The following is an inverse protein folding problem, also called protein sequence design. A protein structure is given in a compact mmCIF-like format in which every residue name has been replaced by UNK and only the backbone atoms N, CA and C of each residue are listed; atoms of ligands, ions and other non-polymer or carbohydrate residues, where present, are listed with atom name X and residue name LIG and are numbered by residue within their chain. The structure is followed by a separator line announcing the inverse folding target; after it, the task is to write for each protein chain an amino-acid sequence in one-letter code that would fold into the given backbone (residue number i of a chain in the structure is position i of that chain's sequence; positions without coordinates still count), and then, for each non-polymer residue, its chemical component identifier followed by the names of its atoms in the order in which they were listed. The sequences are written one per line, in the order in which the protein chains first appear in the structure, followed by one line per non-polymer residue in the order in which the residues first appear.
data_IF_425226630023
#
_entry.id   IF_425226630023
#
_cell.length_a   1.000
_cell.length_b   1.000
_cell.length_c   1.000
_cell.angle_alpha   90.00
_cell.angle_beta   90.00
_cell.angle_gamma   90.00
#
_symmetry.space_group_name_H-M   'P 1'
#
loop_
_entity.id
_entity.type
_entity.pdbx_description
1 polymer ?
#
# COMPACT_ATOMS: atom_id res chain seq x y z
N UNK A 1 44.72 -2.31 24.06
CA UNK A 1 44.89 -2.40 22.86
C UNK A 1 43.64 -2.13 21.75
N UNK A 2 43.32 -1.78 21.03
CA UNK A 2 42.18 -1.37 20.33
C UNK A 2 42.01 -2.80 19.49
N UNK A 3 41.77 -3.80 19.90
CA UNK A 3 41.94 -4.93 19.11
C UNK A 3 40.81 -4.92 17.67
N UNK A 4 40.02 -3.83 17.64
CA UNK A 4 39.10 -3.70 16.38
C UNK A 4 39.96 -3.34 15.18
N UNK A 5 40.45 -1.92 15.41
CA UNK A 5 41.26 -0.75 14.51
C UNK A 5 42.54 -2.25 13.99
N UNK A 6 42.83 -3.34 14.25
CA UNK A 6 44.01 -4.68 13.99
C UNK A 6 43.20 -5.29 12.79
N UNK A 7 41.93 -5.00 12.99
CA UNK A 7 41.53 -6.09 11.80
C UNK A 7 41.22 -5.54 10.67
N UNK A 8 41.60 -6.34 9.60
CA UNK A 8 41.80 -5.86 7.83
C UNK A 8 40.32 -4.83 7.45
N UNK A 9 40.83 -4.06 6.32
CA UNK A 9 40.07 -2.99 6.18
C UNK A 9 38.62 -3.70 5.83
N UNK A 10 38.60 -4.21 4.89
CA UNK A 10 37.61 -5.47 4.09
C UNK A 10 36.27 -5.85 4.92
N UNK A 11 37.40 -5.92 6.61
CA UNK A 11 36.10 -6.55 7.72
C UNK A 11 35.68 -5.60 8.58
N UNK A 12 36.15 -4.35 8.33
CA UNK A 12 36.33 -3.30 9.06
C UNK A 12 34.73 -2.50 8.05
N UNK A 13 34.91 -2.71 6.63
CA UNK A 13 33.75 -2.33 5.55
C UNK A 13 32.59 -3.15 6.26
N UNK A 14 32.78 -4.57 6.18
CA UNK A 14 31.92 -5.42 6.43
C UNK A 14 31.04 -5.27 7.53
N UNK A 15 32.25 -4.70 8.72
CA UNK A 15 30.85 -4.16 9.95
C UNK A 15 30.46 -2.53 9.78
N UNK A 16 30.96 -1.74 9.08
CA UNK A 16 30.73 -0.58 8.54
C UNK A 16 28.95 -0.78 8.16
N UNK A 17 29.13 -1.12 7.55
CA UNK A 17 27.73 -1.98 6.13
C UNK A 17 26.47 -2.29 6.94
N UNK A 18 26.59 -2.89 8.27
CA UNK A 18 25.91 -3.30 9.74
C UNK A 18 25.19 -2.12 10.23
N UNK A 19 25.97 -0.85 10.28
CA UNK A 19 25.82 0.12 10.82
C UNK A 19 24.71 1.41 10.50
N UNK A 20 24.10 2.29 10.72
CA UNK A 20 22.94 3.03 10.30
C UNK A 20 24.37 4.12 9.91
N UNK A 21 24.39 4.47 8.51
CA UNK A 21 25.10 5.15 8.07
C UNK A 21 26.16 6.84 9.15
N UNK A 22 24.72 7.43 9.73
CA UNK A 22 24.92 8.22 11.08
C UNK A 22 26.20 7.67 11.71
N UNK A 23 25.96 6.39 12.19
CA UNK A 23 26.71 5.89 13.10
C UNK A 23 27.96 5.38 12.52
N UNK A 24 27.75 4.85 11.09
CA UNK A 24 29.42 4.80 11.24
C UNK A 24 29.92 5.94 10.75
N UNK A 25 29.62 7.26 10.41
CA UNK A 25 30.55 8.17 10.23
C UNK A 25 30.40 8.73 11.67
N UNK A 26 29.85 8.21 12.52
CA UNK A 26 30.36 8.97 14.48
C UNK A 26 31.74 7.87 14.33
N UNK A 27 32.15 7.12 13.73
CA UNK A 27 33.26 5.93 14.40
C UNK A 27 34.56 6.90 13.51
N UNK A 28 34.37 7.80 12.50
CA UNK A 28 35.52 8.90 12.42
C UNK A 28 36.59 9.44 13.20
N UNK A 29 35.66 9.75 14.29
CA UNK A 29 36.98 10.56 15.35
C UNK A 29 37.39 9.29 16.30
N UNK A 30 37.14 7.54 15.58
CA UNK A 30 38.31 6.62 16.46
C UNK A 30 39.77 7.17 15.82
N UNK A 31 39.83 7.20 14.38
CA UNK A 31 41.19 7.29 13.68
C UNK A 31 40.86 8.12 12.39
N UNK A 32 41.94 8.33 11.65
CA UNK A 32 41.68 8.38 10.29
C UNK A 32 42.02 7.80 9.85
N UNK A 33 41.96 6.37 10.05
CA UNK A 33 41.90 5.35 8.99
C UNK A 33 40.22 4.67 9.32
N UNK A 34 39.48 5.22 10.13
CA UNK A 34 37.60 4.65 10.16
C UNK A 34 37.36 5.89 9.10
N UNK A 35 37.74 7.30 9.29
CA UNK A 35 37.40 7.93 8.07
C UNK A 35 37.66 7.93 6.87
N UNK A 36 38.24 7.04 6.59
CA UNK A 36 38.93 7.31 4.78
C UNK A 36 37.80 5.55 4.87
N UNK A 37 37.79 4.84 5.68
CA UNK A 37 37.06 3.38 5.39
C UNK A 37 35.32 3.65 5.14
N UNK A 38 35.15 5.05 6.11
CA UNK A 38 33.45 5.30 6.21
C UNK A 38 33.24 6.36 4.49
N UNK A 39 34.40 6.92 4.09
CA UNK A 39 34.15 7.38 2.23
C UNK A 39 33.83 5.96 1.39
N UNK A 40 34.29 4.48 2.27
CA UNK A 40 34.45 3.21 0.77
C UNK A 40 33.20 2.71 0.98
N UNK A 41 32.06 3.55 2.05
CA UNK A 41 30.50 2.84 1.87
C UNK A 41 29.97 2.58 0.85
N UNK A 42 29.49 1.06 -0.03
CA UNK A 42 28.56 1.62 -0.93
C UNK A 42 27.03 1.72 -0.58
N UNK A 43 26.28 1.45 0.78
CA UNK A 43 25.19 1.63 1.27
C UNK A 43 24.98 2.58 2.19
N UNK A 44 24.26 3.52 1.68
CA UNK A 44 24.13 4.79 2.04
C UNK A 44 22.48 4.84 2.39
N UNK A 45 22.25 5.18 3.94
CA UNK A 45 20.92 5.35 4.30
C UNK A 45 20.91 6.65 5.04
N UNK A 46 20.45 8.05 4.63
CA UNK A 46 20.00 9.35 5.29
C UNK A 46 18.53 9.13 5.82
N UNK A 47 18.21 9.36 7.17
CA UNK A 47 17.30 9.40 7.52
C UNK A 47 17.37 11.02 8.56
N UNK A 48 16.19 12.23 8.06
CA UNK A 48 16.56 12.98 8.50
C UNK A 48 16.12 12.85 10.41
N UNK A 49 15.11 11.95 10.56
CA UNK A 49 14.50 11.63 11.93
C UNK A 49 16.00 11.80 12.70
N UNK A 50 16.80 10.75 12.13
CA UNK A 50 18.29 9.96 13.17
C UNK A 50 19.10 11.35 13.03
N UNK A 51 18.58 12.79 12.90
CA UNK A 51 19.36 13.93 13.23
C UNK A 51 18.21 14.60 14.10
N UNK A 52 18.20 14.71 15.33
CA UNK A 52 17.03 14.79 16.35
C UNK A 52 17.04 16.27 16.66
N UNK A 53 16.68 16.94 16.77
CA UNK A 53 16.15 18.67 16.79
C UNK A 53 16.90 18.90 18.19
N UNK A 54 17.25 19.63 18.41
CA UNK A 54 18.00 20.32 19.79
C UNK A 54 16.95 21.14 20.67
N UNK A 55 15.73 21.61 19.71
CA UNK A 55 14.28 21.88 20.06
C UNK A 55 13.28 21.41 19.61
N UNK A 56 12.04 21.83 20.25
CA UNK A 56 11.10 20.86 20.30
C UNK A 56 9.98 20.93 19.07
N UNK A 57 10.72 21.55 18.01
CA UNK A 57 10.20 22.04 16.26
C UNK A 57 11.26 21.80 15.37
N UNK A 58 11.06 21.66 14.77
CA UNK A 58 12.10 21.39 13.18
C UNK A 58 12.57 22.69 12.95
N UNK A 59 13.75 23.72 13.13
CA UNK A 59 13.97 24.70 13.03
C UNK A 59 14.36 24.50 11.31
N UNK A 60 14.68 25.20 10.34
CA UNK A 60 14.96 25.48 9.44
C UNK A 60 16.37 24.96 9.33
N UNK A 61 17.24 25.94 10.33
CA UNK A 61 18.44 25.24 10.05
C UNK A 61 19.16 24.07 10.20
N UNK A 62 18.43 23.50 10.95
CA UNK A 62 18.48 22.01 11.13
C UNK A 62 18.24 20.76 9.76
N UNK A 63 16.95 21.78 9.07
CA UNK A 63 17.16 20.78 7.82
C UNK A 63 18.47 20.90 6.81
N UNK A 64 18.51 22.28 7.07
CA UNK A 64 20.25 22.58 5.75
C UNK A 64 21.36 22.30 6.88
N UNK A 65 21.51 21.36 7.77
CA UNK A 65 22.61 20.88 8.70
C UNK A 65 22.68 19.79 8.04
N UNK A 66 21.47 19.14 7.82
CA UNK A 66 21.11 17.22 7.15
C UNK A 66 21.76 17.50 6.01
N UNK A 67 21.11 18.24 4.61
CA UNK A 67 21.83 18.23 3.50
C UNK A 67 23.34 18.68 3.52
N UNK A 68 23.36 19.86 4.09
CA UNK A 68 24.81 19.80 4.31
C UNK A 68 26.01 18.49 4.55
N UNK A 69 25.51 17.68 5.54
CA UNK A 69 26.24 16.53 5.93
C UNK A 69 25.85 15.53 4.72
N UNK A 70 25.04 15.76 4.16
CA UNK A 70 24.54 14.87 2.83
C UNK A 70 25.31 14.73 1.85
N UNK A 71 25.37 16.22 1.73
CA UNK A 71 26.71 16.83 0.40
C UNK A 71 28.15 16.48 0.97
N UNK A 72 28.39 16.71 2.24
CA UNK A 72 29.50 16.83 2.36
C UNK A 72 29.97 15.07 2.44
N UNK A 73 29.38 14.30 2.96
CA UNK A 73 29.79 12.89 2.40
C UNK A 73 29.73 12.32 1.41
N UNK A 74 29.03 12.93 0.15
CA UNK A 74 28.63 12.49 -0.98
C UNK A 74 30.02 12.82 -1.63
N UNK A 75 30.36 14.45 -1.56
CA UNK A 75 31.26 15.04 -2.06
C UNK A 75 32.71 14.53 -2.23
N UNK A 76 32.70 13.42 -0.69
CA UNK A 76 33.95 12.91 -0.51
C UNK A 76 34.11 11.65 -0.63
N UNK A 77 33.29 11.24 -1.28
CA UNK A 77 33.08 9.61 -1.72
C UNK A 77 33.47 9.40 -3.30
N UNK A 78 34.31 8.66 -3.54
CA UNK A 78 35.04 8.79 -4.54
C UNK A 78 34.86 7.12 -5.49
N UNK A 79 35.08 5.92 -4.18
CA UNK A 79 34.90 4.68 -4.89
C UNK A 79 35.17 4.12 -3.81
N UNK A 80 34.43 2.61 -3.24
CA UNK A 80 33.93 1.83 -4.32
C UNK A 80 32.25 2.53 -4.68
N UNK A 81 32.09 2.56 -6.39
CA UNK A 81 30.66 2.80 -6.77
C UNK A 81 29.46 2.75 -5.33
N UNK A 82 28.38 3.62 -5.32
CA UNK A 82 27.93 3.56 -4.32
C UNK A 82 26.73 2.24 -5.04
N UNK A 83 25.90 1.19 -4.27
CA UNK A 83 25.19 0.40 -4.53
C UNK A 83 23.65 0.65 -4.28
N UNK A 84 23.46 0.97 -2.86
CA UNK A 84 22.24 1.45 -2.44
C UNK A 84 21.94 3.06 -1.85
N UNK A 85 21.45 3.63 -2.37
CA UNK A 85 21.05 4.89 -1.41
C UNK A 85 19.59 5.39 -1.38
N UNK A 86 19.31 5.35 -0.17
CA UNK A 86 17.83 6.19 0.42
C UNK A 86 17.95 7.24 1.19
N UNK A 87 17.17 7.98 0.86
CA UNK A 87 16.62 9.60 1.44
C UNK A 87 16.17 9.66 1.81
N UNK A 88 15.58 9.82 2.98
CA UNK A 88 14.29 10.02 4.29
C UNK A 88 14.23 12.11 3.96
N UNK A 89 13.58 13.09 3.65
CA UNK A 89 14.11 14.41 4.46
C UNK A 89 12.94 15.28 3.88
N UNK A 90 12.91 16.46 4.38
CA UNK A 90 12.08 17.22 4.05
C UNK A 90 12.87 18.34 3.44
N UNK A 91 11.94 18.83 2.40
CA UNK A 91 12.71 19.93 1.38
C UNK A 91 12.14 21.33 1.53
N UNK A 92 12.59 22.38 1.28
CA UNK A 92 12.34 23.46 1.24
C UNK A 92 12.13 23.96 -0.10
N UNK A 93 11.65 24.73 -0.91
CA UNK A 93 11.96 25.33 -1.91
C UNK A 93 13.14 25.69 -2.48
N UNK A 94 14.09 25.93 -1.39
CA UNK A 94 15.37 26.01 -2.35
C UNK A 94 16.20 24.72 -2.36
N UNK A 95 15.77 23.29 -1.85
CA UNK A 95 16.77 22.19 -2.08
C UNK A 95 16.34 21.46 -3.42
N UNK A 96 15.78 21.70 -3.97
CA UNK A 96 15.64 20.93 -5.47
C UNK A 96 16.94 20.68 -6.24
N UNK A 97 18.05 21.70 -6.47
CA UNK A 97 19.25 21.81 -7.27
C UNK A 97 20.00 20.77 -6.68
N UNK A 98 20.35 20.80 -4.66
CA UNK A 98 21.19 20.04 -3.55
C UNK A 98 20.94 18.12 -4.39
N UNK A 99 19.36 18.44 -4.00
CA UNK A 99 18.66 16.77 -4.22
C UNK A 99 19.26 16.17 -5.68
N UNK A 100 19.12 17.22 -6.74
CA UNK A 100 19.27 16.70 -7.90
C UNK A 100 20.68 16.37 -8.10
N UNK A 101 21.62 17.59 -7.83
CA UNK A 101 22.52 16.74 -7.45
C UNK A 101 23.37 15.36 -6.57
N UNK A 102 22.96 14.94 -5.74
CA UNK A 102 22.76 13.69 -4.78
C UNK A 102 22.70 12.76 -5.72
N UNK A 103 21.51 13.24 -6.38
CA UNK A 103 21.06 11.87 -6.96
C UNK A 103 21.88 11.40 -8.64
N UNK A 104 22.28 12.39 -9.32
CA UNK A 104 23.43 13.22 -10.10
C UNK A 104 24.55 12.41 -9.38
N UNK A 105 24.91 12.36 -8.27
CA UNK A 105 26.61 12.09 -7.75
C UNK A 105 26.41 10.33 -7.43
N UNK A 106 24.85 9.97 -7.04
CA UNK A 106 24.78 7.99 -6.76
C UNK A 106 24.66 7.34 -7.69
N UNK A 107 24.06 7.78 -9.45
CA UNK A 107 23.52 7.67 -10.37
C UNK A 107 24.64 6.81 -10.92
N UNK A 108 25.67 5.92 -10.50
CA UNK A 108 26.49 5.14 -11.51
C UNK A 108 25.67 3.56 -11.97
N UNK A 109 27.02 3.46 -12.80
CA UNK A 109 26.05 2.21 -13.40
C UNK A 109 26.07 0.99 -12.57
N UNK A 110 26.47 1.16 -11.54
CA UNK A 110 26.50 -0.13 -10.66
C UNK A 110 24.88 0.10 -9.16
N UNK A 111 24.22 0.78 -9.53
CA UNK A 111 23.42 1.74 -8.89
C UNK A 111 21.99 0.36 -8.88
N UNK A 112 22.11 -0.52 -7.39
CA UNK A 112 21.13 -1.25 -7.60
C UNK A 112 19.98 -1.07 -6.87
N UNK A 113 19.61 0.04 -6.22
CA UNK A 113 18.36 -0.06 -5.46
C UNK A 113 18.42 1.93 -5.08
N UNK A 114 17.77 2.54 -5.32
CA UNK A 114 17.65 4.10 -5.23
C UNK A 114 15.86 4.36 -4.66
N UNK A 115 15.79 5.40 -3.49
CA UNK A 115 14.89 5.44 -2.77
C UNK A 115 15.07 6.52 -1.77
N UNK A 116 13.67 7.08 -2.76
CA UNK A 116 13.75 8.91 -2.34
C UNK A 116 12.30 9.19 -1.24
N UNK A 117 12.21 9.60 -0.44
CA UNK A 117 11.63 9.86 0.28
C UNK A 117 11.65 11.35 0.84
N UNK A 118 10.72 12.10 0.06
CA UNK A 118 10.58 13.67 -0.01
C UNK A 118 9.57 14.21 0.11
N UNK A 119 9.05 14.95 1.15
CA UNK A 119 8.07 15.64 1.96
C UNK A 119 8.09 17.01 1.77
N UNK A 120 7.15 17.88 1.62
CA UNK A 120 7.17 19.27 1.64
C UNK A 120 5.58 19.80 2.44
N UNK A 121 6.35 20.91 2.78
CA UNK A 121 5.27 21.26 3.86
C UNK A 121 3.95 21.99 3.29
N UNK A 122 4.52 22.95 1.52
CA UNK A 122 3.48 23.45 1.03
C UNK A 122 3.68 22.97 -0.96
N UNK A 123 3.26 23.78 -1.17
CA UNK A 123 3.79 23.39 -3.29
C UNK A 123 4.88 23.50 -3.14
N UNK A 124 5.73 22.31 -3.17
CA UNK A 124 6.97 21.94 -2.89
C UNK A 124 7.90 22.57 -4.43
N UNK A 125 9.02 22.57 -4.42
CA UNK A 125 9.95 22.34 -5.26
C UNK A 125 9.69 20.32 -6.31
N UNK A 126 10.36 21.34 -7.48
CA UNK A 126 10.27 20.24 -8.60
C UNK A 126 11.69 19.34 -8.64
N UNK A 127 11.69 18.32 -7.97
CA UNK A 127 12.96 17.80 -7.89
C UNK A 127 13.41 16.93 -9.30
N UNK A 128 13.94 17.44 -10.22
CA UNK A 128 13.98 15.84 -11.95
C UNK A 128 14.66 15.13 -11.08
N UNK A 129 14.55 13.59 -11.48
CA UNK A 129 15.19 12.98 -12.14
C UNK A 129 16.10 12.71 -12.92
N UNK A 130 17.61 12.71 -12.77
CA UNK A 130 17.74 12.73 -14.16
C UNK A 130 17.89 11.38 -14.74
N UNK A 131 17.49 11.78 -16.01
CA UNK A 131 18.08 10.31 -16.82
C UNK A 131 18.68 8.74 -16.86
N UNK A 132 19.95 9.31 -16.25
CA UNK A 132 21.21 8.45 -16.00
C UNK A 132 20.47 6.58 -14.98
N UNK A 133 18.89 7.71 -14.11
CA UNK A 133 18.55 6.69 -13.01
C UNK A 133 17.65 5.86 -14.22
N UNK A 134 17.15 6.18 -15.10
CA UNK A 134 16.04 5.42 -15.86
C UNK A 134 17.13 4.34 -17.33
N UNK A 135 18.25 5.02 -17.24
CA UNK A 135 18.85 4.10 -18.20
C UNK A 135 20.15 2.99 -17.26
N UNK A 136 19.43 2.90 -15.70
CA UNK A 136 20.65 1.86 -15.04
C UNK A 136 19.87 0.75 -14.86
N UNK A 137 21.12 -0.05 -15.55
CA UNK A 137 20.87 -1.60 -15.80
C UNK A 137 20.81 -2.31 -15.18
N UNK A 138 21.68 -1.99 -13.54
CA UNK A 138 21.95 -2.90 -12.10
C UNK A 138 20.65 -2.47 -11.60
N UNK A 139 19.67 -1.44 -12.09
CA UNK A 139 19.15 -0.85 -10.92
C UNK A 139 17.54 -1.97 -10.58
N UNK A 140 17.67 -2.28 -9.40
CA UNK A 140 16.56 -2.98 -8.98
C UNK A 140 15.47 -2.80 -8.58
N UNK A 141 15.81 -1.77 -7.68
CA UNK A 141 14.60 -1.20 -7.28
C UNK A 141 14.68 0.31 -6.95
N UNK A 142 14.05 0.52 -7.62
CA UNK A 142 13.24 2.15 -7.78
C UNK A 142 12.15 2.86 -6.75
N UNK A 143 12.18 3.63 -5.78
CA UNK A 143 11.34 4.23 -4.41
C UNK A 143 11.41 5.45 -4.87
N UNK A 144 10.00 6.15 -5.34
CA UNK A 144 10.19 7.38 -5.53
C UNK A 144 8.65 8.10 -4.42
N UNK A 145 9.00 8.58 -3.52
CA UNK A 145 7.90 9.48 -3.03
C UNK A 145 7.82 10.72 -2.55
N UNK A 146 7.07 11.76 -2.99
CA UNK A 146 7.12 12.56 -3.18
C UNK A 146 6.34 13.86 -4.17
N UNK A 147 5.64 14.61 -3.69
CA UNK A 147 4.40 15.68 -4.33
C UNK A 147 5.13 15.88 -5.77
N UNK A 148 6.06 16.61 -6.35
CA UNK A 148 6.58 16.73 -7.06
C UNK A 148 8.01 16.47 -7.69
N UNK A 149 7.81 15.00 -8.04
CA UNK A 149 8.85 14.51 -8.45
C UNK A 149 8.85 14.05 -9.79
N UNK A 150 9.69 15.35 -10.62
CA UNK A 150 9.79 14.89 -11.87
C UNK A 150 10.69 14.27 -13.11
N UNK A 151 10.06 12.97 -13.71
CA UNK A 151 10.75 12.30 -14.96
C UNK A 151 10.86 13.30 -15.99
N UNK A 152 11.97 12.75 -16.77
CA UNK A 152 12.11 13.38 -17.52
C UNK A 152 11.56 12.85 -19.66
N UNK A 153 11.72 13.82 -20.22
CA UNK A 153 10.68 13.84 -21.44
C UNK A 153 11.25 13.12 -22.16
N UNK A 154 10.59 12.25 -23.12
CA UNK A 154 11.42 11.20 -23.79
C UNK A 154 11.40 12.14 -25.53
N UNK A 155 11.26 13.51 -25.58
CA UNK A 155 11.67 14.18 -26.92
C UNK A 155 12.68 14.55 -27.17
N UNK A 156 13.94 14.26 -25.92
CA UNK A 156 15.11 14.70 -25.60
C UNK A 156 16.11 13.57 -26.77
N UNK A 157 16.90 13.53 -27.65
CA UNK A 157 17.34 12.59 -28.83
C UNK A 157 18.89 11.76 -28.08
N UNK A 158 18.64 11.64 -26.32
CA UNK A 158 19.69 11.18 -25.50
C UNK A 158 18.74 9.67 -24.73
N UNK A 159 17.61 10.26 -24.69
CA UNK A 159 16.42 9.75 -23.90
C UNK A 159 16.40 7.89 -24.27
N UNK A 160 17.09 6.97 -24.07
CA UNK A 160 16.81 5.19 -24.29
C UNK A 160 16.40 4.89 -22.65
N UNK A 161 15.18 4.79 -21.95
CA UNK A 161 14.54 4.16 -21.59
C UNK A 161 15.44 2.50 -21.16
N UNK A 162 15.91 2.45 -20.24
CA UNK A 162 16.63 0.82 -20.28
C UNK A 162 16.59 0.46 -18.99
N UNK A 163 15.78 -0.33 -18.19
CA UNK A 163 15.73 -0.92 -16.82
C UNK A 163 15.00 -2.41 -16.65
N UNK A 164 16.28 -3.45 -17.58
CA UNK A 164 15.89 -4.95 -17.60
C UNK A 164 16.50 -5.32 -16.10
N UNK A 165 16.98 -5.07 -15.33
CA UNK A 165 16.60 -5.62 -13.95
C UNK A 165 16.49 -4.94 -12.76
N UNK A 166 15.19 -3.99 -13.08
CA UNK A 166 14.51 -3.66 -12.61
C UNK A 166 12.94 -4.56 -11.84
N UNK A 167 13.10 -5.12 -10.63
CA UNK A 167 12.17 -5.82 -10.07
C UNK A 167 10.88 -5.36 -9.35
N UNK A 168 11.32 -3.69 -8.52
CA UNK A 168 10.36 -3.23 -8.04
C UNK A 168 10.42 -1.61 -7.99
N UNK A 169 9.47 -1.03 -8.60
CA UNK A 169 9.19 -0.09 -8.97
C UNK A 169 7.74 0.95 -8.08
N UNK A 170 8.18 1.38 -7.19
CA UNK A 170 7.14 1.88 -5.86
C UNK A 170 7.32 4.07 -6.50
N UNK A 171 5.98 4.29 -6.75
CA UNK A 171 5.49 5.44 -7.10
C UNK A 171 4.50 6.11 -5.87
N UNK A 172 4.74 6.88 -5.17
CA UNK A 172 4.17 7.85 -4.46
C UNK A 172 3.64 9.17 -4.41
N UNK A 173 2.86 9.65 -5.16
CA UNK A 173 2.70 10.86 -4.91
C UNK A 173 3.47 11.79 -6.26
N UNK A 174 3.60 10.95 -7.45
CA UNK A 174 4.36 11.46 -8.37
C UNK A 174 3.68 12.02 -9.08
N UNK A 175 4.25 13.18 -9.71
CA UNK A 175 4.23 13.35 -11.17
C UNK A 175 4.77 13.65 -12.30
N UNK A 176 4.01 13.36 -13.45
CA UNK A 176 5.12 12.76 -14.48
C UNK A 176 5.12 13.85 -15.69
N UNK A 177 5.73 14.56 -15.53
CA UNK A 177 6.23 16.10 -16.35
C UNK A 177 6.37 14.99 -17.74
N UNK A 178 5.56 15.74 -19.04
CA UNK A 178 5.07 15.21 -20.24
C UNK A 178 5.81 13.95 -21.06
N UNK A 179 6.64 12.67 -20.24
CA UNK A 179 6.56 11.36 -20.16
C UNK A 179 5.38 10.59 -19.80
N UNK A 180 5.05 9.70 -21.14
CA UNK A 180 4.67 8.42 -20.61
C UNK A 180 4.64 7.96 -19.53
N UNK A 181 3.94 7.41 -18.65
CA UNK A 181 4.44 6.79 -17.33
C UNK A 181 4.50 5.22 -18.09
N UNK A 182 3.66 4.77 -19.06
CA UNK A 182 3.51 3.89 -19.96
C UNK A 182 4.93 3.39 -21.16
N UNK A 183 5.46 4.08 -21.21
CA UNK A 183 7.03 3.99 -21.57
C UNK A 183 8.39 3.86 -20.81
N UNK A 184 7.93 4.46 -19.75
CA UNK A 184 8.74 3.86 -18.85
C UNK A 184 8.76 2.29 -18.22
N UNK A 185 7.33 2.09 -17.88
CA UNK A 185 6.97 0.61 -18.12
C UNK A 185 7.45 -0.11 -19.09
N UNK A 186 7.34 0.00 -20.24
CA UNK A 186 7.59 -0.72 -21.49
C UNK A 186 8.94 -1.07 -21.47
N UNK A 187 10.03 -0.47 -21.19
CA UNK A 187 11.10 -1.06 -20.65
C UNK A 187 11.56 -1.76 -19.51
N UNK A 188 10.79 -1.95 -18.95
CA UNK A 188 10.70 -3.04 -17.27
C UNK A 188 10.68 -4.31 -17.68
N UNK A 189 10.72 -5.39 -18.16
CA UNK A 189 10.82 -6.82 -18.37
C UNK A 189 10.77 -7.32 -17.05
N UNK A 190 11.70 -7.39 -16.25
CA UNK A 190 12.05 -8.16 -14.92
C UNK A 190 11.00 -7.72 -13.89
N UNK A 191 9.93 -6.78 -14.37
CA UNK A 191 9.06 -6.20 -12.80
C UNK A 191 7.97 -7.09 -12.23
N UNK A 192 8.59 -7.21 -10.89
CA UNK A 192 7.91 -8.23 -9.67
C UNK A 192 6.86 -7.66 -8.95
N UNK A 193 6.94 -6.30 -8.59
CA UNK A 193 6.41 -5.49 -8.14
C UNK A 193 5.74 -4.26 -8.48
N UNK A 194 4.88 -3.70 -8.61
CA UNK A 194 4.62 -2.20 -8.70
C UNK A 194 3.73 -1.87 -7.76
N UNK A 195 4.04 -0.39 -7.95
CA UNK A 195 3.05 0.73 -6.65
C UNK A 195 2.92 1.54 -7.65
N UNK A 196 2.00 2.01 -7.58
CA UNK A 196 1.70 3.12 -8.25
C UNK A 196 0.50 4.18 -7.08
N UNK A 197 0.73 4.92 -6.26
CA UNK A 197 -0.11 5.67 -5.65
C UNK A 197 0.13 7.45 -5.84
N UNK A 198 -1.48 7.65 -6.03
CA UNK A 198 -1.63 8.72 -6.20
C UNK A 198 -0.64 9.36 -7.40
N UNK A 199 -0.53 9.02 -8.72
CA UNK A 199 0.09 8.93 -9.62
C UNK A 199 -0.52 10.14 -10.82
N UNK A 200 -0.08 11.14 -10.65
CA UNK A 200 -0.71 12.32 -11.43
C UNK A 200 0.20 11.98 -12.91
N UNK A 201 -0.41 11.47 -13.83
CA UNK A 201 -0.43 12.04 -15.12
C UNK A 201 -0.83 13.96 -15.66
N UNK A 202 0.17 14.66 -16.24
CA UNK A 202 -0.08 16.06 -16.63
C UNK A 202 -1.28 16.20 -17.47
N UNK A 203 -1.67 15.10 -18.39
CA UNK A 203 -2.56 15.06 -19.83
C UNK A 203 -4.16 14.66 -19.32
N UNK A 204 -5.23 15.25 -19.50
CA UNK A 204 -6.13 14.33 -19.42
C UNK A 204 -6.21 13.09 -21.06
N UNK A 205 -7.47 12.03 -20.44
CA UNK A 205 -7.27 10.65 -20.66
C UNK A 205 -6.36 10.05 -21.41
N UNK A 206 -5.48 10.12 -20.35
CA UNK A 206 -4.27 8.81 -20.41
C UNK A 206 -4.67 7.70 -20.24
N UNK A 207 -4.57 6.28 -21.05
CA UNK A 207 -4.60 5.06 -21.38
C UNK A 207 -3.29 4.56 -20.16
N UNK A 208 -3.71 3.30 -19.83
CA UNK A 208 -2.62 2.76 -18.73
C UNK A 208 -2.67 1.47 -18.93
N UNK A 209 -1.71 0.74 -19.50
CA UNK A 209 -2.01 -0.93 -19.49
C UNK A 209 -0.75 -1.40 -18.94
N UNK A 210 -1.29 -2.47 -18.47
CA UNK A 210 -0.07 -2.79 -17.21
C UNK A 210 -0.45 -4.38 -17.51
N UNK A 211 0.84 -4.75 -18.29
CA UNK A 211 0.95 -5.95 -19.14
C UNK A 211 2.17 -6.52 -18.45
N UNK A 212 2.47 -7.39 -17.94
CA UNK A 212 3.90 -7.60 -17.28
C UNK A 212 3.56 -9.34 -16.88
N UNK A 213 4.28 -10.19 -17.45
CA UNK A 213 4.33 -11.24 -17.34
C UNK A 213 5.13 -11.77 -16.02
N UNK A 214 5.85 -11.09 -15.54
CA UNK A 214 6.85 -11.34 -14.40
C UNK A 214 6.19 -10.92 -13.04
N UNK A 215 4.93 -10.29 -12.98
CA UNK A 215 4.47 -9.12 -12.26
C UNK A 215 3.74 -10.37 -11.31
N UNK A 216 3.93 -9.88 -9.39
CA UNK A 216 3.53 -10.72 -8.30
C UNK A 216 2.79 -9.74 -7.90
N UNK A 217 3.45 -8.38 -7.75
CA UNK A 217 2.40 -7.89 -6.67
C UNK A 217 1.59 -6.69 -7.48
N UNK A 218 0.65 -5.77 -7.30
CA UNK A 218 0.16 -4.55 -7.89
C UNK A 218 -0.49 -3.83 -6.63
N UNK A 219 -0.08 -2.85 -6.70
CA UNK A 219 -0.84 -1.90 -6.09
C UNK A 219 -1.29 -0.26 -6.84
N UNK A 220 -2.67 -0.04 -7.09
CA UNK A 220 -2.69 1.40 -7.95
C UNK A 220 -3.99 1.76 -7.28
N UNK A 221 -4.00 3.19 -6.35
CA UNK A 221 -4.71 4.10 -6.06
C UNK A 221 -4.25 5.14 -6.65
N UNK A 222 -5.49 5.42 -6.82
CA UNK A 222 -6.03 6.93 -7.82
C UNK A 222 -7.24 7.89 -7.25
N UNK A 223 -6.86 8.91 -7.08
CA UNK A 223 -7.99 9.92 -6.35
C UNK A 223 -8.19 11.07 -7.80
N UNK A 224 -7.55 11.16 -9.14
CA UNK A 224 -7.74 11.96 -10.05
C UNK A 224 -8.23 10.92 -10.83
N UNK A 225 -9.60 11.12 -10.46
CA UNK A 225 -10.91 9.91 -11.73
C UNK A 225 -10.51 10.96 -13.30
N UNK A 226 -10.40 12.04 -13.24
CA UNK A 226 -11.05 12.97 -14.43
C UNK A 226 -9.43 12.79 -15.73
N UNK A 227 -8.47 12.04 -14.98
CA UNK A 227 -7.55 11.80 -15.89
C UNK A 227 -7.13 10.88 -16.47
N UNK A 228 -7.31 9.27 -16.15
CA UNK A 228 -7.17 8.08 -16.95
C UNK A 228 -8.63 7.98 -17.48
N UNK A 229 -8.61 7.75 -18.95
CA UNK A 229 -9.48 7.30 -19.55
C UNK A 229 -9.77 5.19 -19.65
N UNK A 230 -8.63 4.60 -19.57
CA UNK A 230 -9.14 3.63 -19.33
C UNK A 230 -7.78 2.83 -19.14
N UNK A 231 -7.79 1.89 -18.14
CA UNK A 231 -7.49 1.05 -17.28
C UNK A 231 -6.76 -0.43 -17.48
N UNK A 232 -5.81 -0.66 -18.16
CA UNK A 232 -5.89 -2.15 -18.58
C UNK A 232 -4.92 -3.03 -17.81
N UNK A 233 -5.27 -4.00 -17.29
CA UNK A 233 -4.56 -5.06 -16.32
C UNK A 233 -4.30 -6.39 -16.97
N UNK A 234 -3.56 -6.92 -16.84
CA UNK A 234 -3.05 -7.75 -17.93
C UNK A 234 -2.22 -8.53 -17.37
N UNK A 235 -1.63 -9.71 -16.10
CA UNK A 235 -0.90 -9.97 -15.88
C UNK A 235 -1.17 -11.29 -14.70
N UNK A 236 -0.84 -12.51 -15.78
CA UNK A 236 -1.23 -13.58 -15.26
C UNK A 236 -0.18 -14.96 -14.12
N UNK A 237 0.46 -13.66 -13.69
CA UNK A 237 1.52 -14.16 -12.70
C UNK A 237 1.31 -13.42 -11.60
N UNK A 238 0.13 -12.92 -11.58
CA UNK A 238 -0.24 -11.90 -10.28
C UNK A 238 -0.56 -12.77 -9.01
N UNK A 239 -0.18 -12.34 -8.18
CA UNK A 239 -0.30 -12.96 -6.66
C UNK A 239 -1.31 -12.23 -5.79
N UNK A 240 -0.90 -10.80 -5.94
CA UNK A 240 -1.47 -10.04 -4.81
C UNK A 240 -1.90 -8.77 -5.64
N UNK A 241 -3.12 -8.02 -5.70
CA UNK A 241 -3.81 -7.03 -6.08
C UNK A 241 -4.33 -6.27 -5.09
N UNK A 242 -4.49 -5.07 -5.22
CA UNK A 242 -4.71 -3.79 -4.88
C UNK A 242 -5.03 -2.66 -5.50
N UNK A 243 -6.71 -2.25 -5.52
CA UNK A 243 -6.85 -1.54 -6.21
C UNK A 243 -7.86 -0.38 -5.30
N UNK A 244 -7.66 1.10 -5.39
CA UNK A 244 -8.51 2.09 -4.58
C UNK A 244 -8.23 3.01 -6.06
N UNK A 245 -9.23 2.95 -6.46
CA UNK A 245 -10.68 4.18 -7.17
C UNK A 245 -11.48 5.09 -6.84
N UNK A 246 -11.03 6.12 -6.69
CA UNK A 246 -11.97 7.18 -6.28
C UNK A 246 -12.67 8.22 -7.88
N UNK A 247 -13.85 7.82 -7.51
CA UNK A 247 -14.21 8.45 -9.23
C UNK A 247 -13.64 8.78 -10.31
N UNK A 248 -14.03 8.66 -11.31
CA UNK A 248 -13.74 9.20 -12.74
C UNK A 248 -13.08 8.22 -13.85
N UNK A 249 -12.65 7.04 -13.80
CA UNK A 249 -12.40 6.45 -14.74
C UNK A 249 -13.32 5.73 -15.59
N UNK A 250 -13.44 6.27 -17.14
CA UNK A 250 -14.24 5.72 -18.43
C UNK A 250 -14.45 4.35 -18.15
N UNK A 251 -13.17 3.45 -18.32
CA UNK A 251 -13.24 2.40 -18.32
C UNK A 251 -11.81 1.06 -18.20
N UNK A 252 -12.49 0.25 -17.39
CA UNK A 252 -11.44 -0.50 -16.71
C UNK A 252 -11.86 -2.05 -17.29
N UNK A 253 -10.38 -2.62 -17.94
CA UNK A 253 -10.48 -4.12 -18.12
C UNK A 253 -9.83 -4.88 -17.77
N UNK A 254 -10.23 -5.88 -17.14
CA UNK A 254 -9.33 -6.88 -16.41
C UNK A 254 -9.21 -8.14 -16.78
N UNK A 255 -8.27 -8.94 -17.42
CA UNK A 255 -7.73 -10.02 -17.79
C UNK A 255 -6.52 -10.88 -16.69
N UNK A 256 -7.26 -11.99 -16.96
CA UNK A 256 -5.46 -13.45 -16.98
C UNK A 256 -5.68 -13.14 -15.27
N UNK A 257 -6.91 -12.79 -14.27
CA UNK A 257 -6.38 -12.94 -12.59
C UNK A 257 -6.67 -14.07 -12.33
N UNK A 258 -6.51 -15.37 -12.39
CA UNK A 258 -6.73 -16.54 -12.27
C UNK A 258 -5.72 -17.24 -11.13
N UNK A 259 -5.02 -16.55 -11.04
CA UNK A 259 -4.07 -16.72 -10.16
C UNK A 259 -3.49 -15.88 -8.63
N UNK A 260 -3.98 -14.91 -8.92
CA UNK A 260 -4.54 -13.97 -7.55
C UNK A 260 -4.64 -14.55 -6.41
N UNK A 261 -4.23 -14.55 -5.44
CA UNK A 261 -4.37 -15.25 -4.11
C UNK A 261 -5.14 -14.24 -3.10
N UNK A 262 -4.44 -13.12 -3.13
CA UNK A 262 -5.06 -12.15 -2.30
C UNK A 262 -5.45 -10.82 -3.65
N UNK A 263 -6.69 -10.42 -3.00
CA UNK A 263 -7.33 -8.93 -3.53
C UNK A 263 -7.55 -8.10 -2.71
N UNK A 264 -7.25 -6.78 -2.82
CA UNK A 264 -8.26 -5.62 -2.17
C UNK A 264 -8.95 -4.54 -3.19
N UNK A 265 -9.96 -4.33 -3.10
CA UNK A 265 -10.87 -3.91 -4.18
C UNK A 265 -11.63 -2.77 -3.31
N UNK A 266 -11.14 -1.27 -4.19
CA UNK A 266 -12.18 -0.07 -2.86
C UNK A 266 -12.44 0.60 -4.89
N UNK A 267 -13.14 0.50 -5.65
CA UNK A 267 -13.94 0.78 -6.33
C UNK A 267 -15.79 1.28 -6.28
N UNK A 268 -15.90 2.75 -6.89
CA UNK A 268 -17.18 2.88 -6.91
C UNK A 268 -17.91 2.76 -7.90
N UNK A 269 -17.94 1.91 -9.30
CA UNK A 269 -18.44 1.88 -10.41
C UNK A 269 -18.81 0.06 -9.97
N UNK A 270 -20.24 0.09 -9.81
CA UNK A 270 -20.57 -1.59 -9.75
C UNK A 270 -19.90 -2.42 -11.08
N UNK A 271 -20.25 -2.07 -12.31
CA UNK A 271 -19.73 -2.56 -13.61
C UNK A 271 -18.00 -2.87 -13.31
N UNK A 272 -17.36 -2.25 -12.93
CA UNK A 272 -16.17 -2.73 -12.63
C UNK A 272 -15.91 -3.45 -11.76
N UNK A 273 -16.17 -3.09 -10.53
CA UNK A 273 -16.00 -3.97 -9.07
C UNK A 273 -16.61 -5.65 -9.97
N UNK A 274 -17.40 -6.34 -10.49
CA UNK A 274 -18.34 -7.23 -11.56
C UNK A 274 -17.49 -7.67 -12.16
N UNK A 275 -16.70 -7.33 -12.91
CA UNK A 275 -15.63 -7.50 -14.18
C UNK A 275 -14.52 -8.05 -13.24
N UNK A 276 -13.61 -7.72 -11.69
CA UNK A 276 -12.95 -7.96 -11.23
C UNK A 276 -13.18 -9.41 -10.23
N UNK A 277 -14.65 -9.44 -9.73
CA UNK A 277 -15.39 -10.66 -9.17
C UNK A 277 -15.23 -11.66 -9.96
N UNK A 278 -15.39 -11.56 -11.39
CA UNK A 278 -15.22 -12.77 -12.61
C UNK A 278 -14.17 -13.39 -12.70
N UNK A 279 -13.30 -12.28 -12.89
CA UNK A 279 -11.74 -12.68 -13.60
C UNK A 279 -11.08 -13.18 -11.90
N UNK A 280 -11.30 -13.24 -10.75
CA UNK A 280 -10.72 -13.55 -9.18
C UNK A 280 -11.40 -14.96 -8.70
N UNK A 281 -12.91 -15.63 -9.38
CA UNK A 281 -13.11 -16.78 -8.90
C UNK A 281 -12.46 -17.85 -7.64
N UNK A 282 -11.06 -17.79 -7.86
CA UNK A 282 -10.44 -18.45 -7.69
C UNK A 282 -9.60 -17.49 -6.35
N UNK A 283 -9.66 -16.35 -6.12
CA UNK A 283 -9.33 -15.93 -5.14
C UNK A 283 -9.49 -16.61 -3.64
N UNK A 284 -8.65 -16.40 -2.76
CA UNK A 284 -8.23 -16.87 -1.21
C UNK A 284 -8.73 -15.88 -0.30
N UNK A 285 -8.34 -14.55 -0.46
CA UNK A 285 -8.43 -13.31 0.44
C UNK A 285 -8.89 -11.88 -0.58
N UNK A 286 -10.17 -12.10 -0.03
CA UNK A 286 -10.94 -10.52 -0.76
C UNK A 286 -11.09 -9.37 0.30
N UNK A 287 -10.82 -8.50 0.43
CA UNK A 287 -11.25 -7.64 0.91
C UNK A 287 -11.89 -6.17 -0.17
N UNK A 288 -12.93 -6.30 0.18
CA UNK A 288 -14.05 -4.65 -0.39
C UNK A 288 -13.97 -3.68 0.76
N UNK A 289 -13.65 -2.76 -0.30
CA UNK A 289 -13.22 -1.54 0.54
C UNK A 289 -14.69 -0.62 0.32
N UNK A 290 -14.97 0.76 1.26
CA UNK A 290 -15.81 1.17 1.55
C UNK A 290 -16.40 1.90 0.13
N UNK A 291 -15.96 2.03 -0.97
CA UNK A 291 -16.39 2.47 -1.89
C UNK A 291 -17.44 1.25 -2.97
N UNK A 292 -17.28 0.13 -2.80
CA UNK A 292 -17.57 -0.99 -3.20
C UNK A 292 -19.15 -1.17 -2.51
N UNK A 293 -19.29 -0.71 -0.94
CA UNK A 293 -20.52 -0.69 -0.43
C UNK A 293 -21.57 0.21 -0.91
N UNK A 294 -20.92 1.02 -1.88
CA UNK A 294 -21.72 2.08 -2.10
C UNK A 294 -22.85 1.72 -3.59
N UNK A 295 -22.22 0.48 -4.40
CA UNK A 295 -22.40 -0.15 -5.65
C UNK A 295 -23.16 -1.54 -5.57
N UNK A 296 -21.86 -1.82 -4.98
CA UNK A 296 -22.38 -3.95 -5.31
C UNK A 296 -23.49 -4.12 -4.55
N UNK A 297 -24.07 -3.46 -3.31
CA UNK A 297 -25.77 -4.05 -2.73
C UNK A 297 -26.46 -3.99 -4.02
N UNK A 298 -26.76 -2.66 -5.05
CA UNK A 298 -27.99 -2.86 -5.92
C UNK A 298 -27.61 -3.82 -7.56
N UNK A 299 -26.67 -4.87 -7.12
CA UNK A 299 -26.14 -5.31 -8.26
C UNK A 299 -26.67 -6.33 -8.20
N UNK A 300 -27.55 -7.15 -9.21
CA UNK A 300 -28.46 -8.10 -9.42
C UNK A 300 -27.50 -9.06 -8.79
N UNK A 301 -28.16 -10.09 -8.03
CA UNK A 301 -27.36 -11.50 -7.11
C UNK A 301 -27.14 -12.18 -7.90
N UNK A 302 -27.88 -12.16 -9.25
CA UNK A 302 -27.34 -13.58 -10.30
C UNK A 302 -25.67 -12.74 -11.07
N UNK A 303 -25.60 -12.05 -11.39
CA UNK A 303 -24.28 -11.17 -11.69
C UNK A 303 -23.04 -11.54 -10.71
N UNK A 304 -23.14 -11.58 -9.46
CA UNK A 304 -22.24 -11.85 -8.44
C UNK A 304 -22.10 -13.43 -8.79
N UNK A 305 -20.56 -13.12 -9.08
CA UNK A 305 -20.18 -14.80 -9.44
C UNK A 305 -19.91 -15.35 -7.94
N UNK A 306 -19.96 -16.85 -7.93
CA UNK A 306 -19.89 -17.48 -6.74
C UNK A 306 -18.41 -17.83 -6.50
N UNK A 307 -17.78 -17.38 -5.78
CA UNK A 307 -16.18 -17.03 -5.02
C UNK A 307 -15.81 -18.69 -4.03
N UNK A 308 -15.99 -20.11 -4.79
CA UNK A 308 -15.96 -21.08 -4.19
C UNK A 308 -14.56 -21.52 -3.56
N UNK A 309 -13.48 -20.82 -3.83
CA UNK A 309 -12.38 -21.36 -3.13
C UNK A 309 -11.80 -19.62 -1.83
N UNK A 310 -13.17 -19.17 -1.56
CA UNK A 310 -12.85 -17.95 -0.77
C UNK A 310 -12.71 -18.14 0.77
N UNK A 311 -11.19 -18.22 1.44
CA UNK A 311 -11.35 -18.58 2.85
C UNK A 311 -11.69 -16.61 3.42
N UNK A 312 -10.93 -16.08 3.38
CA UNK A 312 -11.51 -14.69 4.41
C UNK A 312 -11.73 -13.61 3.12
N UNK A 313 -13.12 -12.97 3.78
CA UNK A 313 -13.67 -12.08 3.23
C UNK A 313 -13.36 -10.80 3.83
N UNK A 314 -13.20 -9.80 3.66
CA UNK A 314 -13.28 -8.39 4.71
C UNK A 314 -13.87 -7.40 3.95
N UNK A 315 -14.62 -7.05 4.64
CA UNK A 315 -15.95 -5.96 4.15
C UNK A 315 -16.02 -4.49 5.08
N UNK A 316 -15.61 -3.25 4.39
CA UNK A 316 -15.41 -2.25 4.92
C UNK A 316 -16.61 -2.10 4.47
N UNK A 317 -17.94 -1.23 5.83
CA UNK A 317 -18.99 -0.86 5.37
C UNK A 317 -19.58 0.54 5.95
N UNK A 318 -20.23 1.45 5.93
CA UNK A 318 -20.48 2.38 6.75
C UNK A 318 -21.55 2.43 7.79
N UNK A 319 -22.43 1.42 7.45
CA UNK A 319 -23.55 0.95 8.57
C UNK A 319 -23.61 -0.42 8.22
N UNK A 320 -24.80 -1.38 9.40
CA UNK A 320 -24.64 -2.66 9.32
C UNK A 320 -25.57 -3.18 8.12
N UNK A 321 -25.37 -3.23 7.04
CA UNK A 321 -25.95 -4.01 5.71
C UNK A 321 -26.13 -5.54 5.88
N UNK A 322 -27.08 -6.00 7.04
CA UNK A 322 -27.43 -7.42 6.81
C UNK A 322 -28.16 -7.80 5.71
N UNK A 323 -28.21 -7.61 4.49
CA UNK A 323 -28.57 -8.21 3.21
C UNK A 323 -27.55 -8.30 2.36
N UNK A 324 -26.71 -7.39 2.30
CA UNK A 324 -25.46 -7.27 1.56
C UNK A 324 -24.61 -8.16 2.59
N UNK A 325 -24.00 -8.33 3.46
CA UNK A 325 -23.50 -9.21 4.14
C UNK A 325 -24.03 -10.92 3.91
N UNK A 326 -25.02 -10.99 4.34
CA UNK A 326 -25.90 -12.27 3.79
C UNK A 326 -25.72 -13.11 2.60
N UNK A 327 -25.91 -11.93 0.98
CA UNK A 327 -26.01 -12.01 -0.07
C UNK A 327 -24.34 -12.24 -0.30
N UNK A 328 -23.70 -11.66 0.42
CA UNK A 328 -21.95 -12.25 0.30
C UNK A 328 -21.48 -13.69 0.78
N UNK A 329 -22.55 -14.23 2.26
CA UNK A 329 -22.34 -15.12 2.56
C UNK A 329 -22.77 -16.25 1.59
N UNK A 330 -23.67 -16.23 0.85
CA UNK A 330 -24.25 -17.42 0.11
C UNK A 330 -23.32 -17.13 -1.13
N UNK A 331 -22.77 -16.16 -1.52
CA UNK A 331 -21.38 -16.46 -2.61
C UNK A 331 -20.29 -17.31 -2.28
N UNK A 332 -20.11 -17.51 -0.72
CA UNK A 332 -18.42 -17.97 -0.42
C UNK A 332 -18.81 -18.99 0.29
N UNK A 333 -18.63 -20.19 -0.26
CA UNK A 333 -19.39 -21.65 0.25
C UNK A 333 -18.21 -22.22 0.80
N UNK A 334 -17.14 -21.95 1.42
CA UNK A 334 -15.94 -22.40 1.67
C UNK A 334 -15.26 -21.12 2.51
N UNK A 335 -16.06 -20.44 2.88
CA UNK A 335 -15.20 -18.99 3.87
C UNK A 335 -14.95 -19.56 5.25
N UNK A 336 -14.34 -19.26 5.28
CA UNK A 336 -13.53 -19.11 7.33
C UNK A 336 -13.34 -18.11 7.75
N UNK A 337 -13.21 -17.12 7.87
CA UNK A 337 -13.66 -15.78 8.13
C UNK A 337 -13.92 -14.62 7.23
N UNK A 338 -14.68 -14.56 8.00
CA UNK A 338 -15.35 -13.13 7.85
C UNK A 338 -15.28 -11.62 8.89
N UNK A 339 -14.67 -10.75 8.38
CA UNK A 339 -14.20 -9.41 8.98
C UNK A 339 -15.14 -8.04 8.48
N UNK A 340 -15.76 -7.45 9.28
CA UNK A 340 -16.58 -6.54 9.14
C UNK A 340 -15.86 -5.43 9.84
N UNK A 341 -15.48 -4.28 8.95
CA UNK A 341 -14.93 -2.98 9.68
C UNK A 341 -15.76 -1.57 9.04
N UNK A 342 -15.96 -0.91 9.82
CA UNK A 342 -16.49 0.28 10.16
C UNK A 342 -15.53 1.30 9.77
N UNK A 343 -15.96 2.06 9.25
CA UNK A 343 -15.37 3.58 8.72
C UNK A 343 -15.67 4.35 9.49
N UNK A 344 -14.53 5.08 10.42
CA UNK A 344 -14.84 5.94 11.57
C UNK A 344 -14.59 7.61 11.39
N UNK A 345 -14.49 7.54 9.54
CA UNK A 345 -14.28 9.01 9.46
C UNK A 345 -15.37 9.84 9.10
N UNK A 346 -16.34 9.24 8.97
CA UNK A 346 -17.85 9.94 8.52
C UNK A 346 -18.84 9.90 9.84
N UNK A 347 -18.82 10.87 10.67
CA UNK A 347 -19.86 10.62 11.93
C UNK A 347 -20.83 11.50 10.86
N UNK A 348 -22.09 10.61 10.73
CA UNK A 348 -23.48 11.69 10.25
C UNK A 348 -23.85 12.02 8.85
N UNK A 349 -23.97 10.49 8.20
CA UNK A 349 -24.86 10.76 7.58
C UNK A 349 -26.04 9.87 7.22
N UNK A 350 -26.86 10.19 6.81
CA UNK A 350 -28.43 9.49 6.71
C UNK A 350 -27.84 8.22 5.99
N UNK A 351 -28.38 6.99 6.94
CA UNK A 351 -28.53 5.21 5.83
C UNK A 351 -29.35 6.15 4.48
N UNK A 352 -28.22 5.31 3.74
CA UNK A 352 -28.48 5.73 2.04
C UNK A 352 -29.61 5.00 1.71
N UNK A 353 -30.07 4.20 2.55
CA UNK A 353 -31.29 2.80 2.27
C UNK A 353 -32.25 3.27 3.67
N UNK A 354 -32.49 3.62 4.35
CA UNK A 354 -33.64 3.99 5.03
C UNK A 354 -34.74 2.77 5.72
N UNK A 355 -35.17 2.06 4.32
CA UNK A 355 -35.86 1.04 4.53
C UNK A 355 -35.19 -0.58 4.28
N UNK A 356 -33.87 -0.67 4.62
CA UNK A 356 -33.63 -1.88 5.06
C UNK A 356 -33.72 -2.32 5.97
N UNK A 357 -35.47 -3.60 6.49
CA UNK A 357 -35.21 -3.88 7.27
C UNK A 357 -34.15 -5.66 7.02
N UNK A 358 -34.11 -5.85 8.13
CA UNK A 358 -33.98 -7.57 8.92
C UNK A 358 -34.86 -8.03 7.95
N UNK A 359 -34.67 -8.99 6.58
CA UNK A 359 -35.45 -10.29 6.34
C UNK A 359 -34.89 -11.15 7.12
N UNK A 360 -35.36 -12.23 7.26
CA UNK A 360 -34.91 -13.59 8.03
C UNK A 360 -34.35 -14.33 6.60
N UNK A 361 -33.13 -14.37 6.16
CA UNK A 361 -32.83 -15.51 4.95
C UNK A 361 -33.39 -17.00 5.43
N UNK A 362 -33.99 -17.09 4.03
CA UNK A 362 -35.02 -18.57 3.51
C UNK A 362 -34.09 -19.33 3.54
N UNK A 363 -32.39 -19.35 3.17
CA UNK A 363 -31.47 -20.04 3.51
C UNK A 363 -30.32 -19.77 4.17
N UNK A 364 -29.78 -21.01 4.92
CA UNK A 364 -28.66 -20.60 5.63
C UNK A 364 -27.36 -21.21 4.87
N UNK A 365 -26.63 -19.47 4.75
CA UNK A 365 -25.26 -20.01 3.82
C UNK A 365 -24.56 -21.40 4.12
N UNK A 366 -23.97 -21.82 3.18
CA UNK A 366 -23.30 -23.39 3.22
C UNK A 366 -22.09 -22.72 4.29
N UNK A 367 -21.77 -21.92 3.83
CA UNK A 367 -20.46 -21.61 4.70
C UNK A 367 -20.27 -21.33 6.31
N UNK A 368 -21.64 -20.55 6.77
CA UNK A 368 -22.38 -20.21 8.32
C UNK A 368 -22.56 -21.61 8.81
N UNK A 369 -22.86 -22.53 8.30
CA UNK A 369 -23.39 -23.94 8.45
C UNK A 369 -21.99 -24.89 8.46
N UNK A 370 -20.89 -24.91 7.75
CA UNK A 370 -19.74 -25.88 7.52
C UNK A 370 -18.70 -25.38 8.03
N UNK A 371 -18.29 -24.00 7.57
CA UNK A 371 -16.82 -23.76 7.23
C UNK A 371 -16.81 -22.52 8.15
N UNK A 372 -17.25 -21.35 8.52
CA UNK A 372 -17.33 -20.09 9.22
C UNK A 372 -16.61 -20.76 10.52
N UNK A 373 -15.51 -20.19 11.03
CA UNK A 373 -14.55 -20.12 12.00
C UNK A 373 -14.75 -19.12 12.93
N UNK A 374 -14.47 -17.97 12.19
CA UNK A 374 -14.39 -16.21 13.31
C UNK A 374 -15.19 -15.64 12.16
N UNK A 375 -15.58 -14.85 12.69
CA UNK A 375 -16.58 -13.38 12.40
C UNK A 375 -15.74 -12.49 13.52
N UNK A 376 -15.42 -11.05 12.73
CA UNK A 376 -14.40 -10.07 13.42
C UNK A 376 -15.42 -9.03 12.93
N UNK A 377 -15.63 -8.57 13.90
CA UNK A 377 -16.34 -6.24 13.80
C UNK A 377 -15.49 -6.08 14.19
N UNK A 378 -15.15 -5.12 13.37
CA UNK A 378 -13.63 -3.82 13.66
C UNK A 378 -14.37 -2.60 13.76
N UNK A 379 -14.10 -1.74 14.66
CA UNK A 379 -14.54 -0.30 14.70
C UNK A 379 -16.17 -0.15 15.44
N UNK A 380 -17.37 -1.43 15.81
CA UNK A 380 -18.28 -1.55 15.50
C UNK A 380 -19.22 -0.48 16.02
N UNK A 381 -20.24 -0.30 15.43
CA UNK A 381 -20.94 1.24 16.35
C UNK A 381 -22.77 0.11 15.89
N UNK A 382 -23.16 0.39 17.24
CA UNK A 382 -24.74 -0.23 17.42
C UNK A 382 -25.63 0.61 16.46
N UNK A 383 -26.19 -0.53 15.62
CA UNK A 383 -27.51 -0.17 15.58
C UNK A 383 -28.64 -1.13 16.05
N UNK A 384 -29.79 -1.29 15.10
CA UNK A 384 -31.24 -1.84 15.71
C UNK A 384 -31.16 -3.29 14.94
N UNK A 385 -30.47 -3.26 13.91
CA UNK A 385 -30.94 -4.47 12.75
C UNK A 385 -29.29 -5.58 12.94
N UNK A 386 -28.65 -4.94 13.66
CA UNK A 386 -27.31 -6.21 13.84
C UNK A 386 -27.48 -7.05 15.07
N UNK A 387 -28.47 -6.87 15.92
CA UNK A 387 -29.08 -7.75 16.71
C UNK A 387 -29.57 -9.38 16.32
N UNK A 388 -30.44 -9.11 15.18
CA UNK A 388 -31.05 -10.36 14.97
C UNK A 388 -30.46 -11.27 13.66
N UNK A 389 -29.06 -10.46 13.14
CA UNK A 389 -27.71 -10.77 12.58
C UNK A 389 -27.05 -11.55 13.29
N UNK A 390 -26.48 -11.24 14.49
CA UNK A 390 -25.94 -12.02 15.77
C UNK A 390 -26.34 -13.34 15.84
N UNK A 391 -27.76 -12.80 16.34
CA UNK A 391 -28.66 -14.34 16.92
C UNK A 391 -28.46 -14.92 16.02
N UNK A 392 -28.74 -14.75 14.82
CA UNK A 392 -28.85 -16.04 13.42
C UNK A 392 -27.55 -16.30 12.93
N UNK A 393 -26.82 -15.66 12.97
CA UNK A 393 -25.13 -16.38 12.65
C UNK A 393 -24.58 -17.27 14.28
N UNK A 394 -24.69 -16.56 15.36
CA UNK A 394 -24.38 -17.99 16.36
C UNK A 394 -25.57 -18.88 16.61
N UNK A 395 -26.84 -18.79 16.45
CA UNK A 395 -27.92 -20.14 15.83
C UNK A 395 -27.48 -21.26 15.22
N UNK A 396 -26.70 -20.69 13.80
CA UNK A 396 -26.56 -21.16 12.44
C UNK A 396 -25.07 -21.60 12.38
N UNK A 397 -24.06 -21.10 12.96
CA UNK A 397 -22.92 -21.22 13.20
C UNK A 397 -22.34 -22.21 13.80
N UNK A 398 -22.80 -23.64 13.15
CA UNK A 398 -21.67 -24.51 13.65
C UNK A 398 -20.71 -24.93 13.97
N UNK A 399 -19.96 -24.61 13.46
CA UNK A 399 -18.33 -24.80 13.21
C UNK A 399 -18.07 -23.34 14.17
N UNK A 400 -18.42 -22.76 14.31
CA UNK A 400 -18.21 -21.09 15.07
C UNK A 400 -17.28 -21.37 15.97
N UNK A 401 -15.95 -20.83 16.09
CA UNK A 401 -14.94 -20.86 17.13
C UNK A 401 -14.87 -19.18 17.89
N UNK A 402 -15.05 -18.38 17.22
CA UNK A 402 -15.27 -17.05 17.92
C UNK A 402 -16.00 -16.00 17.39
N UNK A 403 -16.26 -15.00 17.93
CA UNK A 403 -17.21 -13.76 17.36
C UNK A 403 -16.21 -12.58 18.14
N UNK A 404 -15.04 -12.36 17.31
CA UNK A 404 -14.26 -10.76 18.27
C UNK A 404 -15.13 -9.70 17.75
N UNK A 405 -15.40 -9.08 18.31
CA UNK A 405 -15.90 -7.43 18.20
C UNK A 405 -15.18 -6.50 19.04
N UNK A 406 -14.65 -5.39 18.51
CA UNK A 406 -14.01 -4.51 18.59
C UNK A 406 -14.69 -3.23 18.82
N UNK A 407 -15.49 -2.80 19.64
CA UNK A 407 -16.20 -2.13 20.31
C UNK A 407 -15.70 -0.66 20.91
N UNK A 408 -16.20 0.57 20.01
CA UNK A 408 -15.84 1.78 20.95
C UNK A 408 -16.96 2.22 21.93
N UNK A 409 -15.68 2.60 22.86
CA UNK A 409 -16.26 3.00 24.39
C UNK A 409 -17.48 3.65 25.00
N UNK A 410 -17.43 4.31 23.75
CA UNK A 410 -18.46 5.73 24.10
C UNK A 410 -20.20 4.93 23.74
N UNK A 411 -19.98 3.74 23.35
CA UNK A 411 -21.24 3.83 22.61
C UNK A 411 -21.66 2.32 22.90
N UNK A 412 -21.11 1.42 23.95
CA UNK A 412 -21.47 0.13 24.29
C UNK A 412 -22.21 0.08 25.50
N UNK A 413 -23.36 0.72 25.85
CA UNK A 413 -23.93 0.70 27.35
C UNK A 413 -24.83 -0.88 27.28
N UNK A 414 -24.73 -1.52 27.87
CA UNK A 414 -25.45 -3.09 27.62
C UNK A 414 -25.80 -4.04 26.72
N UNK A 415 -24.87 -3.49 25.56
CA UNK A 415 -24.57 -4.96 24.27
C UNK A 415 -23.90 -5.88 24.47
N UNK A 416 -22.55 -5.93 25.36
CA UNK A 416 -22.02 -6.77 25.49
C UNK A 416 -22.86 -7.68 26.43
N UNK A 417 -23.53 -7.31 27.49
CA UNK A 417 -24.58 -8.22 28.37
C UNK A 417 -25.35 -8.99 27.19
N UNK A 418 -26.02 -8.28 26.57
CA UNK A 418 -27.66 -8.95 25.43
C UNK A 418 -26.86 -10.23 24.85
N UNK A 419 -25.21 -9.38 24.13
CA UNK A 419 -24.88 -10.43 23.10
C UNK A 419 -24.43 -11.61 23.87
N UNK A 420 -23.70 -12.13 25.09
CA UNK A 420 -23.36 -12.74 25.67
C UNK A 420 -24.37 -13.80 26.08
N UNK A 421 -25.38 -13.30 26.08
CA UNK A 421 -26.74 -14.24 26.49
C UNK A 421 -27.39 -14.83 25.23
N UNK A 422 -27.18 -15.00 23.68
CA UNK A 422 -27.56 -15.13 23.05
C UNK A 422 -27.37 -16.67 22.42
N UNK A 423 -28.27 -17.79 22.45
CA UNK A 423 -28.01 -18.82 21.79
C UNK A 423 -26.80 -18.91 21.14
N UNK A 424 -26.19 -20.52 21.20
CA UNK A 424 -25.06 -20.74 20.33
C UNK A 424 -25.18 -22.26 20.28
N UNK A 425 -25.05 -22.35 18.74
CA UNK A 425 -25.10 -23.58 18.32
C UNK A 425 -23.51 -25.03 18.43
N UNK A 426 -22.38 -24.06 18.05
CA UNK A 426 -21.44 -24.38 18.85
C UNK A 426 -21.06 -24.05 20.01
N UNK A 427 -20.44 -25.23 20.64
CA UNK A 427 -19.95 -25.55 21.68
C UNK A 427 -18.72 -24.35 22.35
N UNK A 428 -17.93 -24.62 21.24
CA UNK A 428 -16.63 -23.65 21.29
C UNK A 428 -17.04 -22.43 20.76
N UNK A 429 -17.76 -21.75 20.01
CA UNK A 429 -17.93 -20.32 20.08
C UNK A 429 -17.60 -19.51 21.25
N UNK A 430 -16.28 -18.73 21.28
CA UNK A 430 -16.02 -17.44 22.39
C UNK A 430 -16.39 -16.52 21.63
N UNK A 431 -17.27 -15.60 22.37
CA UNK A 431 -17.85 -14.02 22.08
C UNK A 431 -16.56 -12.76 23.01
N UNK A 432 -15.83 -12.72 21.82
CA UNK A 432 -14.69 -11.86 22.49
C UNK A 432 -14.80 -10.17 22.45
N UNK A 433 -14.58 -9.19 23.49
CA UNK A 433 -14.92 -8.17 23.37
C UNK A 433 -13.43 -7.21 23.35
N UNK A 434 -13.03 -6.49 22.57
CA UNK A 434 -11.61 -5.79 22.61
C UNK A 434 -12.11 -4.01 22.48
N UNK A 435 -11.73 -3.49 23.53
CA UNK A 435 -11.96 -2.20 23.26
C UNK A 435 -10.93 -0.97 22.71
N UNK A 436 -12.09 -0.07 22.32
CA UNK A 436 -10.97 1.00 21.03
C UNK A 436 -10.42 1.90 22.25
N UNK A 437 -8.79 2.27 22.63
CA UNK A 437 -8.48 3.32 23.75
C UNK A 437 -9.13 4.69 23.26
N UNK A 438 -9.48 5.51 24.12
CA UNK A 438 -10.19 6.67 24.20
C UNK A 438 -8.85 7.59 22.74
N UNK A 439 -8.78 8.13 22.38
CA UNK A 439 -8.14 9.04 21.22
C UNK A 439 -8.18 10.02 22.32
#
# INVERSE_FOLDING_TARGET
MDRISDLPDCILLHILSFLPTKTAFLTTVLSRRWTHLCHHLQHLHFEQNQFPYRNTWPDVSTKKRFLATVNWILSRHKAPPIRTFRLTCDLNHSDEYTVEWFIRKVSGPNLEELNLHLSFCCSGPKVAIPNGVFSCTSLVTLRLKGGLIITPSPSAPSCGYDLPSLKTLQLYNVKTSDGKLEEILSHCTALETLILDSVCPYFFEVQLSICFPSLKSLHFKSHFGETLRLLVIDTPSLKRLDIQVVSGFREIRVRNLHNVEEASIDIHKQSFVLEFLVELCRIRILELGSSVFYCLPEAPPHRIPELTCLQRLELTVRCFDTRYIMDMLHKCPMLKLLAIGFNALQYIILDPHPSRKWEHPVRVPTCLASHLQVIKIKRYVESRDDRDFFAYVLQHGLVLESLDIQVDRSRAKGFPEELSLLPRSSKACQINFCWIPKS
#
